data_IF_710978448784
#
_entry.id   IF_710978448784
#
_cell.length_a   1.000
_cell.length_b   1.000
_cell.length_c   1.000
_cell.angle_alpha   90.00
_cell.angle_beta   90.00
_cell.angle_gamma   90.00
#
_symmetry.space_group_name_H-M   'P 1'
#
loop_
_entity.id
_entity.type
_entity.pdbx_description
1 polymer ?
#
# COMPACT_ATOMS: atom_id res chain seq x y z
N UNK A 1 3.82 27.91 6.83
CA UNK A 1 2.97 27.11 7.04
C UNK A 1 4.09 25.88 6.75
N UNK A 2 3.42 25.05 8.15
CA UNK A 2 3.90 24.15 8.66
C UNK A 2 3.22 23.04 7.93
N UNK A 3 4.26 22.28 7.39
CA UNK A 3 3.87 20.99 5.99
C UNK A 3 3.37 20.20 7.27
N UNK A 4 2.22 20.00 7.24
CA UNK A 4 1.42 18.55 8.02
C UNK A 4 2.71 17.32 7.56
N UNK A 5 3.56 17.34 7.93
CA UNK A 5 4.56 15.97 8.00
C UNK A 5 3.24 15.15 9.06
N UNK A 6 2.36 14.07 8.18
CA UNK A 6 1.89 12.99 7.93
C UNK A 6 3.53 11.68 7.97
N UNK A 7 4.23 12.36 9.03
CA UNK A 7 5.48 11.38 9.49
C UNK A 7 5.05 9.91 9.24
N UNK A 8 5.70 9.36 8.09
CA UNK A 8 5.08 7.98 7.77
C UNK A 8 5.75 7.35 9.26
N UNK A 9 4.64 6.54 10.22
CA UNK A 9 4.69 6.32 11.09
C UNK A 9 5.32 4.78 10.22
N UNK A 10 6.71 4.71 10.91
CA UNK A 10 7.18 3.46 11.11
C UNK A 10 6.67 2.24 11.99
N UNK A 11 5.92 1.49 11.47
CA UNK A 11 4.86 0.18 12.22
C UNK A 11 6.26 -0.25 12.73
N UNK A 12 6.85 0.17 13.78
CA UNK A 12 7.47 -1.16 14.90
C UNK A 12 6.18 -1.73 15.77
N UNK A 13 6.11 -2.95 15.63
CA UNK A 13 4.95 -3.52 15.87
C UNK A 13 5.28 -4.25 17.09
N UNK A 14 5.24 -4.10 18.73
CA UNK A 14 4.83 -4.88 19.70
C UNK A 14 3.91 -4.67 20.29
N UNK A 15 2.83 -5.05 20.01
CA UNK A 15 1.80 -5.77 21.08
C UNK A 15 0.52 -5.87 19.98
N UNK A 16 0.09 -7.15 20.95
CA UNK A 16 -1.18 -7.74 20.34
C UNK A 16 -2.72 -6.68 20.57
N UNK A 17 -2.61 -6.14 19.14
CA UNK A 17 -4.09 -5.20 18.65
C UNK A 17 -3.84 -4.35 17.48
N UNK A 18 -2.76 -4.96 16.90
CA UNK A 18 -2.29 -3.54 16.15
C UNK A 18 -3.30 -3.54 14.81
N UNK A 19 -3.78 -2.25 14.84
CA UNK A 19 -4.86 -1.87 13.94
C UNK A 19 -4.12 -2.00 12.42
N UNK A 20 -5.11 -2.54 11.32
CA UNK A 20 -4.68 -2.88 10.54
C UNK A 20 -4.96 -2.17 9.20
N UNK A 21 -4.12 -0.74 9.05
CA UNK A 21 -4.62 0.34 7.97
C UNK A 21 -5.62 -0.69 6.83
N UNK A 22 -6.94 -0.01 6.53
CA UNK A 22 -7.74 -0.45 5.52
C UNK A 22 -7.19 0.12 4.08
N UNK A 23 -6.01 1.45 4.22
CA UNK A 23 -5.88 2.21 3.02
C UNK A 23 -4.30 2.61 3.49
N UNK A 24 -3.10 2.43 2.67
CA UNK A 24 -1.79 3.15 2.54
C UNK A 24 -1.82 3.91 1.52
N UNK A 25 -0.79 4.83 1.77
CA UNK A 25 -0.27 5.67 0.53
C UNK A 25 0.65 4.36 -0.52
N UNK A 26 0.77 5.28 -1.38
CA UNK A 26 1.68 4.60 -2.72
C UNK A 26 3.00 4.35 -2.16
N UNK A 27 3.38 5.36 -1.12
CA UNK A 27 5.18 4.89 -0.71
C UNK A 27 5.19 3.80 0.30
N UNK A 28 3.72 4.04 1.11
CA UNK A 28 4.03 2.96 2.12
C UNK A 28 3.63 1.49 1.68
N UNK A 29 2.99 1.80 -0.08
CA UNK A 29 2.51 -0.06 -0.75
C UNK A 29 3.37 0.18 -1.38
N UNK A 30 4.50 0.77 -1.57
CA UNK A 30 5.92 0.54 -2.22
C UNK A 30 6.79 -0.12 -1.37
N UNK A 31 7.08 0.22 -0.10
CA UNK A 31 7.36 -0.07 1.10
C UNK A 31 7.34 -1.32 1.26
N UNK A 32 5.60 -1.89 1.34
CA UNK A 32 5.34 -3.00 2.08
C UNK A 32 5.45 -4.61 1.22
N UNK A 33 5.63 -3.80 -0.44
CA UNK A 33 6.05 -4.71 -1.83
C UNK A 33 7.82 -4.81 -1.96
N UNK A 34 8.58 -4.08 -1.44
CA UNK A 34 9.61 -3.70 -1.76
C UNK A 34 9.87 -3.49 -3.03
N UNK A 35 8.54 -2.94 -3.65
CA UNK A 35 8.59 -2.04 -5.03
C UNK A 35 9.31 -1.00 -4.98
N UNK A 36 9.51 -0.16 -6.69
CA UNK A 36 9.61 0.71 -7.05
C UNK A 36 8.62 1.51 -6.96
N UNK A 37 8.39 2.95 -7.12
CA UNK A 37 6.90 4.20 -7.09
C UNK A 37 6.71 3.60 -8.35
N UNK A 38 7.53 3.97 -9.07
CA UNK A 38 6.98 3.07 -10.95
C UNK A 38 6.54 1.83 -10.81
N UNK A 39 6.76 0.75 -9.95
CA UNK A 39 6.05 -0.49 -10.15
C UNK A 39 5.07 -0.34 -9.84
N UNK A 40 4.81 0.12 -8.77
CA UNK A 40 3.28 0.46 -8.19
C UNK A 40 2.31 1.35 -8.91
N UNK A 41 3.26 2.44 -9.78
CA UNK A 41 2.00 3.14 -10.13
C UNK A 41 1.85 2.07 -11.80
N UNK A 42 2.83 1.16 -12.46
CA UNK A 42 2.33 0.25 -13.22
C UNK A 42 1.12 -0.45 -12.99
N UNK A 43 1.24 -1.23 -11.74
CA UNK A 43 0.27 -2.20 -11.01
C UNK A 43 -1.03 -1.73 -10.91
N UNK A 44 -1.11 -0.37 -10.59
CA UNK A 44 -1.89 0.21 -10.93
C UNK A 44 -2.63 0.59 -11.87
N UNK A 45 -1.82 1.08 -12.86
CA UNK A 45 -2.45 0.80 -14.30
C UNK A 45 -3.17 0.21 -15.27
N UNK A 46 -2.28 -0.82 -14.67
CA UNK A 46 -2.47 -2.61 -15.19
C UNK A 46 -3.91 -3.31 -14.67
N UNK A 47 -4.24 -2.67 -13.44
CA UNK A 47 -5.71 -2.72 -12.78
C UNK A 47 -5.08 -4.03 -11.53
N UNK A 48 -3.97 -4.15 -11.43
CA UNK A 48 -3.53 -5.36 -10.38
C UNK A 48 -3.62 -4.71 -8.58
N UNK A 49 -3.59 -3.31 -9.17
CA UNK A 49 -3.75 -2.26 -7.66
C UNK A 49 -4.63 -1.69 -7.23
N UNK A 50 -5.79 -1.71 -6.78
CA UNK A 50 -6.63 -1.06 -6.28
C UNK A 50 -6.58 0.58 -5.46
N UNK A 51 -6.29 1.54 -6.49
CA UNK A 51 -6.11 2.67 -5.80
C UNK A 51 -7.47 3.29 -5.96
N UNK A 52 -7.85 4.34 -4.34
CA UNK A 52 -8.81 5.17 -4.24
C UNK A 52 -8.43 6.27 -3.86
N UNK A 53 -9.42 7.47 -4.54
CA UNK A 53 -9.04 8.89 -4.63
C UNK A 53 -10.02 9.32 -3.56
N UNK A 54 -9.80 9.50 -2.22
CA UNK A 54 -10.16 10.60 -1.24
C UNK A 54 -9.89 11.56 -1.20
N UNK A 55 -10.82 12.67 -1.75
CA UNK A 55 -10.32 13.87 -2.41
C UNK A 55 -9.39 14.14 -2.78
N UNK A 56 -8.28 14.82 -2.77
CA UNK A 56 -6.60 15.39 -3.51
C UNK A 56 -5.99 14.25 -2.70
N UNK A 57 -5.95 13.26 -2.10
CA UNK A 57 -4.98 12.21 -1.80
C UNK A 57 -5.05 10.62 -2.71
N UNK A 58 -4.87 10.08 -3.21
CA UNK A 58 -4.64 8.76 -3.50
C UNK A 58 -4.27 7.99 -2.65
N UNK A 59 -5.06 6.67 -2.23
CA UNK A 59 -4.31 5.83 -1.24
C UNK A 59 -4.81 4.42 -2.35
N UNK A 60 -4.35 3.73 -1.76
CA UNK A 60 -3.61 1.67 -2.14
C UNK A 60 -4.58 0.77 -1.40
N UNK A 61 -5.65 0.17 -1.56
CA UNK A 61 -6.04 -0.75 -0.09
C UNK A 61 -5.31 -1.59 -0.08
N UNK A 62 -5.04 -2.05 1.39
CA UNK A 62 -4.68 -3.33 1.98
C UNK A 62 -4.98 -4.34 1.59
N UNK A 63 -6.18 -4.55 1.40
CA UNK A 63 -6.77 -5.76 0.61
C UNK A 63 -6.11 -6.32 -0.91
N UNK A 64 -6.16 -5.30 -1.69
CA UNK A 64 -5.45 -5.68 -2.98
C UNK A 64 -4.09 -6.06 -2.92
N UNK A 65 -3.37 -5.43 -2.11
CA UNK A 65 -2.01 -5.46 -1.92
C UNK A 65 -1.40 -7.21 -1.14
N UNK A 66 -2.82 -7.51 -0.86
CA UNK A 66 -2.82 -9.25 -0.31
C UNK A 66 -3.39 -9.89 -1.32
N UNK A 67 -4.49 -9.54 -2.21
CA UNK A 67 -4.79 -10.03 -3.03
C UNK A 67 -3.48 -10.47 -4.53
N UNK A 68 -2.79 -9.46 -4.65
CA UNK A 68 -1.84 -9.58 -5.61
C UNK A 68 -0.72 -10.70 -5.27
N UNK A 69 -0.42 -10.40 -3.81
CA UNK A 69 0.96 -11.77 -3.32
C UNK A 69 0.08 -12.92 -3.45
N UNK A 70 -0.91 -12.92 -3.15
CA UNK A 70 -1.73 -13.83 -3.12
C UNK A 70 -1.86 -15.03 -4.47
N UNK A 71 -1.99 -13.99 -5.71
CA UNK A 71 -2.24 -13.96 -6.75
C UNK A 71 -1.01 -14.93 -7.89
N UNK A 72 0.40 -13.84 -7.48
CA UNK A 72 1.10 -14.21 -7.74
C UNK A 72 1.94 -15.37 -6.87
N UNK A 73 1.34 -16.08 -5.37
CA UNK A 73 1.86 -17.03 -5.14
C UNK A 73 1.06 -18.67 -6.04
N UNK A 74 0.20 -18.15 -6.11
CA UNK A 74 -0.83 -19.21 -6.69
C UNK A 74 -0.59 -19.58 -8.26
N UNK A 75 0.13 -18.35 -9.18
CA UNK A 75 0.76 -18.69 -10.11
C UNK A 75 2.03 -19.49 -10.30
N UNK A 76 2.83 -19.09 -9.20
CA UNK A 76 4.04 -19.67 -9.23
C UNK A 76 4.39 -21.38 -9.18
N UNK A 77 3.21 -21.64 -8.36
CA UNK A 77 2.59 -22.94 -8.15
C UNK A 77 2.17 -24.10 -8.98
#
# INVERSE_FOLDING_TARGET
MRKRQRKSSTVGNSDAAAIRPLCVTINEAADMLSLGRTSIYQLIAEGALVAIKIGTCTRVTTASLDQFTEQLASRQA
#
